data_IF_138946963049
#
_entry.id   IF_138946963049
#
_cell.length_a   1.000
_cell.length_b   1.000
_cell.length_c   1.000
_cell.angle_alpha   90.00
_cell.angle_beta   90.00
_cell.angle_gamma   90.00
#
_symmetry.space_group_name_H-M   'P 1'
#
loop_
_entity.id
_entity.type
_entity.pdbx_description
1 polymer ?
#
# COMPACT_ATOMS: atom_id res chain seq x y z
N UNK A 1 -27.05 -63.95 2.88
CA UNK A 1 -26.34 -62.96 2.32
C UNK A 1 -27.27 -62.10 1.48
N UNK A 2 -28.02 -61.16 1.09
CA UNK A 2 -28.76 -60.23 1.05
C UNK A 2 -29.62 -60.45 -0.59
N UNK A 3 -30.66 -59.99 -0.66
CA UNK A 3 -31.68 -60.06 -1.46
C UNK A 3 -31.62 -59.62 -3.05
N UNK A 4 -32.54 -60.14 -3.94
CA UNK A 4 -32.07 -59.50 -5.41
C UNK A 4 -34.05 -59.46 -5.47
N UNK A 5 -33.98 -58.18 -6.08
CA UNK A 5 -34.99 -57.81 -7.10
C UNK A 5 -36.10 -57.61 -7.09
N UNK A 6 -36.67 -55.91 -7.87
CA UNK A 6 -37.77 -55.95 -8.71
C UNK A 6 -37.73 -54.82 -8.69
N UNK A 7 -37.68 -54.60 -10.39
CA UNK A 7 -37.88 -53.51 -11.33
C UNK A 7 -39.22 -53.70 -11.90
N UNK A 8 -40.28 -52.94 -11.53
CA UNK A 8 -41.49 -52.92 -11.93
C UNK A 8 -41.99 -51.78 -13.16
N UNK A 9 -41.22 -51.70 -14.33
CA UNK A 9 -41.82 -50.56 -15.28
C UNK A 9 -43.34 -50.89 -15.93
N UNK A 10 -43.68 -50.25 -15.68
CA UNK A 10 -45.68 -50.25 -16.31
C UNK A 10 -46.03 -48.64 -17.06
N UNK A 11 -45.47 -48.48 -18.62
CA UNK A 11 -45.91 -47.69 -19.00
C UNK A 11 -46.96 -47.41 -19.97
N UNK A 12 -47.95 -46.73 -19.88
CA UNK A 12 -49.32 -47.11 -20.95
C UNK A 12 -49.40 -45.49 -20.80
N UNK A 13 -49.36 -45.23 -22.38
CA UNK A 13 -49.74 -44.08 -22.77
C UNK A 13 -51.13 -44.14 -23.82
N UNK A 14 -52.15 -43.57 -23.28
CA UNK A 14 -53.06 -43.44 -24.20
C UNK A 14 -53.90 -41.86 -23.86
N UNK A 15 -53.94 -41.33 -25.60
CA UNK A 15 -54.89 -39.93 -25.81
C UNK A 15 -56.04 -39.95 -25.54
N UNK A 16 -57.20 -39.42 -25.09
CA UNK A 16 -58.41 -38.75 -26.12
C UNK A 16 -58.60 -36.93 -25.84
N UNK A 17 -58.56 -36.59 -26.91
CA UNK A 17 -59.06 -35.43 -27.80
C UNK A 17 -60.67 -34.89 -26.41
N UNK A 18 -60.33 -33.70 -26.32
CA UNK A 18 -62.08 -32.77 -26.80
C UNK A 18 -62.01 -31.64 -25.80
N UNK A 19 -61.66 -30.75 -26.66
CA UNK A 19 -61.99 -28.93 -26.07
C UNK A 19 -64.07 -28.72 -26.38
N UNK A 20 -64.33 -28.50 -25.38
CA UNK A 20 -64.50 -26.74 -25.20
C UNK A 20 -65.23 -26.29 -24.20
N UNK A 21 -64.94 -25.02 -23.81
CA UNK A 21 -65.89 -23.63 -22.94
C UNK A 21 -66.71 -24.39 -22.26
N UNK A 22 -66.40 -23.48 -21.09
CA UNK A 22 -67.55 -23.18 -20.32
C UNK A 22 -66.89 -22.41 -18.77
N UNK A 23 -67.22 -20.76 -19.17
CA UNK A 23 -66.81 -19.91 -18.17
C UNK A 23 -67.38 -20.04 -16.57
N UNK A 24 -66.57 -20.15 -16.20
CA UNK A 24 -66.99 -19.52 -14.79
C UNK A 24 -66.00 -18.49 -14.05
N UNK A 25 -66.49 -17.04 -14.63
CA UNK A 25 -66.06 -16.01 -13.74
C UNK A 25 -66.36 -15.97 -11.99
N UNK A 26 -64.83 -16.45 -11.38
CA UNK A 26 -64.41 -16.32 -10.19
C UNK A 26 -63.84 -14.97 -9.76
N UNK A 27 -65.03 -13.96 -9.28
CA UNK A 27 -64.29 -12.45 -8.91
C UNK A 27 -63.28 -12.42 -7.90
N UNK A 28 -61.88 -12.08 -8.68
CA UNK A 28 -60.83 -11.93 -8.13
C UNK A 28 -60.95 -10.94 -7.37
N UNK A 29 -61.12 -11.14 -5.60
CA UNK A 29 -60.62 -10.02 -4.53
C UNK A 29 -59.57 -9.28 -4.71
N UNK A 30 -59.11 -8.06 -4.78
CA UNK A 30 -57.81 -7.17 -5.07
C UNK A 30 -57.04 -8.07 -3.90
N UNK A 31 -56.15 -8.70 -4.46
CA UNK A 31 -54.74 -9.00 -3.41
C UNK A 31 -54.55 -7.79 -2.75
N UNK A 32 -53.84 -7.72 -1.49
CA UNK A 32 -53.42 -6.81 -1.13
C UNK A 32 -52.26 -6.29 -2.02
N UNK A 33 -52.12 -4.85 -2.38
CA UNK A 33 -51.16 -4.03 -2.76
C UNK A 33 -49.70 -4.46 -2.46
N UNK A 34 -49.46 -5.25 -2.92
CA UNK A 34 -47.75 -5.56 -2.69
C UNK A 34 -47.08 -4.67 -2.20
N UNK A 35 -46.27 -4.58 -1.23
CA UNK A 35 -46.05 -3.30 -0.79
C UNK A 35 -44.49 -3.35 -1.08
N UNK A 36 -43.64 -2.14 -1.47
CA UNK A 36 -42.38 -2.34 -2.65
C UNK A 36 -41.84 -2.91 -1.45
N UNK A 37 -41.21 -3.91 -1.43
CA UNK A 37 -40.24 -4.34 -0.82
C UNK A 37 -38.73 -3.77 -0.83
N UNK A 38 -38.59 -3.05 0.11
CA UNK A 38 -37.25 -2.08 0.42
C UNK A 38 -36.34 -2.95 0.13
N UNK A 39 -35.56 -2.96 -0.68
CA UNK A 39 -34.12 -3.69 -1.09
C UNK A 39 -33.21 -3.41 0.50
N UNK A 40 -33.19 -5.14 0.91
CA UNK A 40 -32.52 -5.54 2.22
C UNK A 40 -31.12 -4.30 2.22
N UNK A 41 -30.94 -4.12 3.04
CA UNK A 41 -29.05 -3.33 2.98
C UNK A 41 -27.90 -4.08 2.50
N UNK A 42 -27.71 -3.36 1.31
CA UNK A 42 -26.70 -4.20 -0.02
C UNK A 42 -25.31 -4.48 1.19
N UNK A 43 -25.15 -5.43 1.31
CA UNK A 43 -23.81 -5.76 1.63
C UNK A 43 -22.58 -4.57 1.32
N UNK A 44 -22.09 -4.04 2.44
CA UNK A 44 -21.35 -2.70 2.07
C UNK A 44 -19.96 -3.44 2.00
N UNK A 45 -19.34 -2.30 0.75
CA UNK A 45 -18.78 -2.89 0.04
C UNK A 45 -16.78 -3.48 0.89
N UNK A 46 -17.04 -4.72 1.06
CA UNK A 46 -16.25 -5.04 1.74
C UNK A 46 -14.52 -4.57 1.43
N UNK A 47 -14.23 -3.45 2.83
CA UNK A 47 -13.34 -2.80 2.61
C UNK A 47 -12.07 -3.85 2.21
N UNK A 48 -11.09 -3.31 1.27
CA UNK A 48 -10.51 -4.15 0.84
C UNK A 48 -9.01 -4.04 1.87
N UNK A 49 -8.70 -5.11 2.48
CA UNK A 49 -7.75 -4.60 4.20
C UNK A 49 -6.10 -4.08 3.24
N UNK A 50 -5.84 -3.13 3.52
CA UNK A 50 -4.68 -2.73 2.84
C UNK A 50 -3.54 -3.62 3.01
N UNK A 51 -3.27 -4.48 1.99
CA UNK A 51 -2.26 -5.46 1.74
C UNK A 51 -1.39 -5.00 2.51
N UNK A 52 -0.04 -5.59 3.40
CA UNK A 52 1.04 -4.77 4.11
C UNK A 52 1.92 -4.68 3.43
N UNK A 53 2.74 -3.56 3.15
CA UNK A 53 3.50 -2.90 2.18
C UNK A 53 5.10 -3.89 2.66
N UNK A 54 5.21 -4.26 1.72
CA UNK A 54 6.76 -5.18 2.26
C UNK A 54 7.61 -4.11 2.59
N UNK A 55 8.77 -4.50 3.52
CA UNK A 55 9.77 -3.89 4.40
C UNK A 55 11.18 -3.51 3.33
N UNK A 56 11.59 -1.46 3.77
CA UNK A 56 12.38 -1.38 2.99
C UNK A 56 13.97 -1.96 3.29
N UNK A 57 14.85 -2.06 2.26
CA UNK A 57 15.99 -2.68 2.87
C UNK A 57 16.80 -1.49 2.81
N UNK A 58 17.80 -1.12 3.69
CA UNK A 58 18.76 0.10 3.56
C UNK A 58 19.78 -0.26 4.48
N UNK A 59 21.29 -0.23 3.63
CA UNK A 59 22.53 -0.43 4.07
C UNK A 59 23.24 0.75 4.45
N UNK A 60 23.84 0.49 5.30
CA UNK A 60 24.69 1.94 6.07
C UNK A 60 25.58 1.60 6.94
N UNK A 61 26.78 2.31 6.46
CA UNK A 61 28.26 1.95 7.01
C UNK A 61 28.51 0.50 7.35
N UNK A 62 27.99 -0.90 6.50
CA UNK A 62 28.40 -1.69 6.52
C UNK A 62 27.62 -2.52 7.36
N UNK A 63 26.30 -2.24 7.67
CA UNK A 63 24.98 -2.63 8.01
C UNK A 63 23.87 -2.41 7.49
N UNK A 64 22.97 -3.52 7.76
CA UNK A 64 21.78 -3.82 6.68
C UNK A 64 20.37 -3.37 7.95
N UNK A 65 19.23 -2.82 7.86
CA UNK A 65 18.07 -3.08 8.43
C UNK A 65 16.80 -2.87 7.45
N UNK A 66 16.07 -3.64 7.83
CA UNK A 66 14.50 -3.30 7.09
C UNK A 66 13.79 -3.05 7.94
N UNK A 67 12.90 -1.90 7.12
CA UNK A 67 12.13 -0.69 8.03
C UNK A 67 11.05 -0.77 7.42
N UNK A 68 9.73 -0.36 7.98
CA UNK A 68 8.70 -0.37 7.23
C UNK A 68 8.26 0.73 5.92
N UNK A 69 7.96 0.76 5.24
CA UNK A 69 7.98 1.69 3.93
C UNK A 69 6.84 2.67 4.45
N UNK A 70 7.16 3.87 3.61
CA UNK A 70 7.33 4.75 4.23
C UNK A 70 7.73 5.81 5.66
N UNK A 71 8.65 4.80 6.02
CA UNK A 71 9.47 5.65 7.27
C UNK A 71 10.92 6.76 6.73
N UNK A 72 10.52 7.49 7.06
CA UNK A 72 11.90 8.50 6.56
C UNK A 72 13.25 7.72 6.84
N UNK A 73 14.30 7.88 5.97
CA UNK A 73 15.34 7.20 6.22
C UNK A 73 16.00 8.00 7.31
N UNK A 74 15.96 9.01 7.67
CA UNK A 74 16.62 9.29 8.88
C UNK A 74 16.06 8.74 10.10
N UNK A 75 15.14 8.37 10.41
CA UNK A 75 14.11 7.81 11.48
C UNK A 75 14.44 6.46 11.28
N UNK A 76 14.87 5.70 10.30
CA UNK A 76 15.32 4.27 10.17
C UNK A 76 16.32 4.14 10.57
N UNK A 77 17.30 5.09 10.09
CA UNK A 77 18.55 4.73 10.79
C UNK A 77 18.54 5.41 11.99
N UNK A 78 17.87 6.21 12.32
CA UNK A 78 18.26 6.01 14.08
C UNK A 78 17.13 4.86 15.05
N UNK A 79 16.62 4.34 14.30
CA UNK A 79 15.75 3.17 14.77
C UNK A 79 16.48 1.76 14.92
N UNK A 80 17.48 2.22 14.21
CA UNK A 80 18.45 0.85 13.45
C UNK A 80 19.63 0.94 14.54
N UNK A 81 19.94 2.05 15.72
CA UNK A 81 20.74 2.34 16.26
C UNK A 81 22.29 3.45 15.42
N UNK A 82 21.84 3.54 14.21
CA UNK A 82 23.09 4.34 13.62
C UNK A 82 22.45 5.81 13.78
N UNK A 83 23.31 6.93 13.26
CA UNK A 83 23.07 8.77 12.66
C UNK A 83 23.43 8.81 11.41
N UNK A 84 22.56 9.05 10.69
CA UNK A 84 23.04 10.15 9.27
C UNK A 84 23.61 11.67 9.66
N UNK A 85 23.50 11.98 11.02
CA UNK A 85 24.12 13.05 11.69
C UNK A 85 25.52 13.29 11.30
N UNK A 86 26.36 14.44 11.07
CA UNK A 86 27.59 14.37 11.19
C UNK A 86 28.38 14.52 12.58
N UNK A 87 29.65 14.88 12.42
CA UNK A 87 30.17 14.35 13.84
C UNK A 87 29.66 15.33 14.85
N UNK A 88 29.49 15.51 15.91
CA UNK A 88 28.89 16.16 17.36
C UNK A 88 27.51 16.84 16.70
N UNK A 89 26.69 16.44 15.52
CA UNK A 89 25.55 17.06 15.06
C UNK A 89 24.36 16.19 15.82
N UNK A 90 24.27 15.04 16.29
CA UNK A 90 23.18 14.25 16.91
C UNK A 90 22.24 15.17 17.84
N UNK A 91 23.46 15.85 18.79
CA UNK A 91 22.55 16.60 19.94
C UNK A 91 21.88 18.19 19.19
N UNK A 92 22.96 18.47 18.40
CA UNK A 92 22.75 19.75 17.63
C UNK A 92 21.66 19.59 16.73
N UNK A 93 21.00 19.67 15.64
CA UNK A 93 20.16 19.62 14.81
C UNK A 93 18.71 19.59 14.36
N UNK A 94 18.61 20.27 13.33
CA UNK A 94 17.13 20.50 12.98
C UNK A 94 15.84 19.70 13.16
N UNK A 95 16.16 18.89 13.79
CA UNK A 95 14.79 17.57 14.04
C UNK A 95 14.19 17.12 12.83
N UNK A 96 14.44 17.28 11.39
CA UNK A 96 14.09 16.97 10.11
C UNK A 96 13.42 18.42 9.00
N UNK A 97 13.79 19.59 9.78
CA UNK A 97 13.04 20.54 9.10
C UNK A 97 14.12 20.67 8.01
N UNK A 98 14.92 20.34 7.60
CA UNK A 98 16.08 20.02 6.16
C UNK A 98 17.27 21.46 6.18
N UNK A 99 16.73 22.59 7.32
CA UNK A 99 18.00 23.48 7.31
C UNK A 99 19.46 23.39 8.05
N UNK A 100 19.37 22.02 8.43
CA UNK A 100 21.04 22.39 9.26
C UNK A 100 21.52 21.42 8.30
N UNK A 101 21.36 20.46 7.28
CA UNK A 101 22.41 19.60 6.54
C UNK A 101 23.10 18.73 7.37
N UNK A 102 23.09 18.50 8.85
CA UNK A 102 23.83 17.75 8.96
C UNK A 102 23.29 15.83 8.88
N UNK A 103 22.47 15.80 8.62
CA UNK A 103 22.00 14.61 7.80
C UNK A 103 21.97 14.46 6.57
N UNK A 104 23.03 15.17 5.99
CA UNK A 104 23.09 14.75 4.20
C UNK A 104 23.94 13.32 4.13
N UNK A 105 24.10 12.66 3.54
CA UNK A 105 23.88 11.33 2.81
C UNK A 105 23.65 10.95 1.38
N UNK A 106 25.32 10.42 1.06
CA UNK A 106 24.91 9.93 -0.45
C UNK A 106 24.00 8.91 -0.57
N UNK A 107 23.21 8.91 -1.37
CA UNK A 107 22.50 8.09 -2.00
C UNK A 107 22.96 6.92 -2.83
N UNK A 108 22.86 5.47 -3.18
CA UNK A 108 22.96 4.75 -3.98
C UNK A 108 21.65 4.33 -4.59
N UNK A 109 21.16 4.37 -5.40
CA UNK A 109 19.81 3.67 -5.94
C UNK A 109 18.53 4.37 -5.81
N UNK A 110 18.05 4.09 -5.44
CA UNK A 110 16.03 4.91 -5.80
C UNK A 110 15.56 4.91 -4.65
N UNK A 111 15.23 6.35 -4.79
CA UNK A 111 14.89 7.17 -3.14
C UNK A 111 13.16 7.62 -3.60
N UNK A 112 12.52 7.94 -2.67
CA UNK A 112 11.38 8.78 -2.82
C UNK A 112 11.45 10.11 -1.93
N UNK A 113 10.93 11.37 -2.09
CA UNK A 113 10.92 11.62 -3.81
C UNK A 113 11.90 11.40 -4.58
N UNK A 114 11.89 10.88 -5.84
CA UNK A 114 13.27 10.70 -6.84
C UNK A 114 13.86 12.33 -6.98
N UNK A 115 13.42 13.07 -6.74
CA UNK A 115 14.10 14.67 -7.10
C UNK A 115 13.58 15.05 -5.96
N UNK A 116 14.79 16.36 -5.67
CA UNK A 116 15.21 16.92 -4.61
C UNK A 116 13.86 18.16 -3.52
N UNK A 117 13.34 17.65 -2.64
CA UNK A 117 12.59 19.16 -2.02
C UNK A 117 13.32 20.03 -2.16
N UNK A 118 12.31 20.74 -2.37
CA UNK A 118 12.87 22.74 -1.92
C UNK A 118 13.63 23.17 -0.81
N UNK A 119 13.55 22.29 0.25
CA UNK A 119 14.21 22.28 1.19
C UNK A 119 15.90 21.77 1.04
N UNK A 120 15.95 20.64 0.23
CA UNK A 120 16.72 19.98 -0.38
C UNK A 120 17.59 21.12 -1.54
N UNK A 121 17.02 21.21 -2.29
CA UNK A 121 17.67 22.33 -3.14
C UNK A 121 18.20 23.59 -2.32
N UNK A 122 17.29 24.23 -1.25
CA UNK A 122 18.68 25.18 -1.15
C UNK A 122 19.16 25.03 -0.27
N UNK A 123 19.51 24.09 0.61
CA UNK A 123 21.07 23.69 1.76
C UNK A 123 21.51 23.15 0.76
N UNK A 124 20.69 22.22 -0.10
CA UNK A 124 22.26 21.24 -0.77
C UNK A 124 23.32 22.20 -1.53
N UNK A 125 22.75 23.59 -1.70
CA UNK A 125 23.21 24.29 -3.07
C UNK A 125 24.16 25.67 -1.98
N UNK A 126 24.00 25.32 -0.45
CA UNK A 126 24.82 26.43 0.71
C UNK A 126 25.96 25.43 1.10
N UNK A 127 27.17 25.80 1.59
CA UNK A 127 27.99 25.54 2.18
C UNK A 127 27.78 24.53 3.42
N UNK A 128 28.47 23.55 3.61
CA UNK A 128 30.05 22.82 2.63
C UNK A 128 29.08 22.20 1.29
N UNK A 129 28.09 21.76 0.64
CA UNK A 129 27.85 21.67 -0.14
C UNK A 129 27.73 22.23 -1.63
N UNK A 130 28.45 21.98 -2.71
CA UNK A 130 27.87 22.57 -3.82
C UNK A 130 27.84 21.42 -5.22
N UNK A 131 27.52 22.28 -6.29
CA UNK A 131 27.41 21.64 -7.47
C UNK A 131 29.03 21.62 -7.90
N UNK A 132 29.41 20.53 -8.57
CA UNK A 132 28.52 19.51 -8.61
C UNK A 132 28.95 18.08 -7.79
N UNK A 133 29.53 18.17 -6.71
CA UNK A 133 30.10 17.23 -5.71
C UNK A 133 28.12 16.90 -4.76
N UNK A 134 27.44 18.45 -5.07
CA UNK A 134 26.11 17.39 -4.61
C UNK A 134 24.81 16.83 -4.89
N UNK A 135 25.40 16.01 -6.05
CA UNK A 135 24.18 15.86 -7.45
C UNK A 135 24.12 14.33 -6.73
N UNK A 136 24.63 13.58 -5.55
CA UNK A 136 24.03 12.26 -4.90
C UNK A 136 23.87 12.29 -3.82
N UNK A 137 23.48 13.55 -3.54
CA UNK A 137 23.38 13.86 -1.85
C UNK A 137 22.19 14.00 -1.41
N UNK A 138 21.63 14.07 -0.44
CA UNK A 138 20.21 13.68 0.16
C UNK A 138 20.19 14.01 1.68
N UNK A 139 19.25 14.92 2.16
CA UNK A 139 18.96 14.63 3.09
C UNK A 139 17.96 14.10 3.57
N UNK A 140 18.43 12.80 4.65
CA UNK A 140 18.16 11.50 5.40
C UNK A 140 16.61 11.90 5.82
N UNK A 141 16.37 13.18 6.18
CA UNK A 141 14.84 14.05 6.75
C UNK A 141 14.04 13.79 5.83
N UNK A 142 14.62 14.30 4.32
CA UNK A 142 13.40 14.38 3.50
C UNK A 142 13.25 13.17 2.53
N UNK A 143 14.05 11.93 2.49
CA UNK A 143 13.91 10.82 2.10
C UNK A 143 12.84 9.55 2.56
N UNK A 144 12.10 9.84 2.03
CA UNK A 144 10.87 8.70 2.75
C UNK A 144 9.46 9.61 2.64
N UNK A 145 9.26 10.66 2.50
CA UNK A 145 7.83 11.08 2.77
C UNK A 145 6.65 10.74 1.93
N UNK A 146 6.70 9.75 1.12
CA UNK A 146 5.56 9.25 -0.07
C UNK A 146 5.32 7.92 0.62
N UNK A 147 4.23 6.86 0.60
CA UNK A 147 4.49 5.45 0.26
C UNK A 147 5.59 4.80 -0.84
N UNK A 148 6.45 4.45 -0.26
CA UNK A 148 7.57 3.78 -1.07
C UNK A 148 7.11 2.69 -1.44
N UNK A 149 6.89 2.46 -3.18
CA UNK A 149 6.12 1.29 -4.18
C UNK A 149 7.83 1.24 -4.84
N UNK A 150 8.26 -0.16 -4.59
CA UNK A 150 9.30 -0.72 -5.16
C UNK A 150 10.50 -0.62 -4.98
N UNK A 151 10.81 0.64 -4.25
CA UNK A 151 12.12 0.93 -3.94
C UNK A 151 13.20 0.34 -3.38
N UNK A 152 13.80 -0.21 -3.50
CA UNK A 152 15.47 -1.00 -2.98
C UNK A 152 16.63 0.12 -2.92
N UNK A 153 16.83 0.93 -1.99
CA UNK A 153 17.79 1.32 -1.20
C UNK A 153 19.15 0.88 -1.27
N UNK A 154 19.54 0.57 -2.33
CA UNK A 154 20.89 -0.14 -2.25
C UNK A 154 21.99 1.00 -1.94
N UNK A 155 22.35 0.74 -0.69
CA UNK A 155 23.89 1.37 -0.17
C UNK A 155 23.87 2.82 0.19
N UNK A 156 23.94 3.28 1.08
CA UNK A 156 23.83 4.94 1.82
C UNK A 156 25.30 5.28 1.90
N UNK A 157 26.10 5.69 1.74
CA UNK A 157 27.28 6.29 2.07
C UNK A 157 27.08 7.71 2.64
N UNK A 158 27.75 7.66 4.22
CA UNK A 158 27.84 9.08 4.61
C UNK A 158 28.85 10.52 3.78
N UNK A 159 28.32 11.79 3.18
CA UNK A 159 29.12 12.39 2.75
C UNK A 159 28.91 13.29 4.19
N UNK A 160 29.89 12.52 4.88
CA UNK A 160 30.59 13.21 6.32
C UNK A 160 31.59 14.68 5.61
N UNK A 161 31.32 15.81 5.77
CA UNK A 161 32.18 17.15 5.24
C UNK A 161 33.39 17.21 5.57
N UNK A 162 33.76 15.71 5.84
CA UNK A 162 35.92 15.71 6.16
C UNK A 162 36.19 15.75 4.73
N UNK A 163 36.47 16.92 3.98
CA UNK A 163 37.15 17.02 2.75
C UNK A 163 36.38 17.72 1.56
N UNK A 164 36.18 19.11 1.89
CA UNK A 164 36.01 19.80 0.74
C UNK A 164 37.85 21.22 1.38
#
# INVERSE_FOLDING_TARGET
MRMRISFSFCLTFLIIVSNPMIAQAQGREPGPSAEPQQPGPQPEPQQAQPQPLSPVRIAFRGREAAVPPGTKLRTALLLSGLTPHSEGAVYINCRGLGSCGTCAVEVSGAVQPAEWTTAERLRLNFPPHSAPGNRRVRLACQVGRKRWRGARVQALRVVTSRGV
#
